data_IF_985080548955
#
_entry.id   IF_985080548955
#
_cell.length_a   1.000
_cell.length_b   1.000
_cell.length_c   1.000
_cell.angle_alpha   90.00
_cell.angle_beta   90.00
_cell.angle_gamma   90.00
#
_symmetry.space_group_name_H-M   'P 1'
#
loop_
_entity.id
_entity.type
_entity.pdbx_description
1 polymer ?
#
# COMPACT_ATOMS: atom_id res chain seq x y z
N UNK A 1 21.01 0.17 12.45
CA UNK A 1 19.73 -0.09 11.35
C UNK A 1 19.48 1.01 10.74
N UNK A 2 18.92 0.90 9.41
CA UNK A 2 18.50 2.01 8.48
C UNK A 2 17.26 2.42 8.75
N UNK A 3 16.98 3.85 9.36
CA UNK A 3 15.51 4.62 9.11
C UNK A 3 15.12 4.87 7.83
N UNK A 4 14.22 4.44 7.34
CA UNK A 4 13.61 4.99 6.24
C UNK A 4 12.38 5.16 6.08
N UNK A 5 11.74 6.53 5.42
CA UNK A 5 10.42 6.44 5.57
C UNK A 5 10.10 6.27 4.05
N UNK A 6 9.26 5.12 4.04
CA UNK A 6 8.58 5.28 2.63
C UNK A 6 7.30 4.78 2.03
N UNK A 7 6.91 5.45 0.67
CA UNK A 7 5.23 5.71 0.59
C UNK A 7 5.73 4.28 -1.13
N UNK A 8 4.68 3.76 -0.79
CA UNK A 8 4.01 2.78 -1.95
C UNK A 8 2.97 3.48 -2.65
N UNK A 9 3.52 3.84 -4.09
CA UNK A 9 2.57 4.53 -5.04
C UNK A 9 1.97 3.20 -5.88
N UNK A 10 1.11 3.35 -6.84
CA UNK A 10 0.52 1.94 -7.48
C UNK A 10 -0.86 2.12 -7.56
N UNK A 11 -1.30 1.43 -8.57
CA UNK A 11 -2.83 0.90 -8.86
C UNK A 11 -3.04 0.25 -8.07
N UNK A 12 -5.03 -0.18 -7.80
CA UNK A 12 -5.27 -1.44 -7.10
C UNK A 12 -4.46 -2.66 -7.88
N UNK A 13 -4.62 -3.90 -7.03
CA UNK A 13 -4.04 -4.88 -7.68
C UNK A 13 -2.49 -4.97 -8.15
N UNK A 14 -1.78 -4.07 -8.08
CA UNK A 14 -0.43 -4.09 -8.40
C UNK A 14 0.42 -4.31 -7.52
N UNK A 15 0.27 -4.89 -6.26
CA UNK A 15 0.88 -5.87 -4.98
C UNK A 15 1.59 -4.69 -4.08
N UNK A 16 1.14 -3.64 -4.16
CA UNK A 16 1.40 -3.00 -2.63
C UNK A 16 1.38 -3.23 -1.32
N UNK A 17 0.57 -4.31 -1.18
CA UNK A 17 0.89 -4.95 -0.04
C UNK A 17 1.82 -6.10 0.17
N UNK A 18 1.71 -6.60 -0.76
CA UNK A 18 3.06 -7.70 -0.88
C UNK A 18 4.15 -7.33 -0.68
N UNK A 19 4.64 -6.01 -1.54
CA UNK A 19 6.07 -5.80 -1.18
C UNK A 19 6.47 -4.74 -0.26
N UNK A 20 5.13 -4.34 0.33
CA UNK A 20 5.31 -3.45 1.92
C UNK A 20 5.18 -4.40 3.03
N UNK A 21 4.52 -5.96 3.08
CA UNK A 21 5.10 -6.83 3.75
C UNK A 21 6.35 -7.31 4.00
N UNK A 22 7.03 -7.39 2.31
CA UNK A 22 8.75 -8.12 2.08
C UNK A 22 9.47 -7.09 2.59
N UNK A 23 9.18 -5.42 2.49
CA UNK A 23 10.13 -4.61 2.54
C UNK A 23 9.99 -4.82 4.53
N UNK A 24 9.07 -4.48 4.59
CA UNK A 24 9.13 -4.52 6.50
C UNK A 24 9.12 -5.47 7.30
N UNK A 25 9.56 -6.96 6.57
CA UNK A 25 10.30 -7.62 7.20
C UNK A 25 11.75 -7.61 7.38
N UNK A 26 12.10 -7.38 6.16
CA UNK A 26 13.33 -6.98 5.91
C UNK A 26 14.29 -5.60 6.59
N UNK A 27 13.55 -4.88 6.29
CA UNK A 27 14.16 -3.36 6.76
C UNK A 27 13.51 -3.52 8.34
N UNK A 28 12.86 -3.96 9.22
CA UNK A 28 12.29 -4.27 10.63
C UNK A 28 11.92 -2.78 10.79
N UNK A 29 10.83 -2.58 9.97
CA UNK A 29 9.59 -1.28 10.01
C UNK A 29 8.50 -1.56 9.51
N UNK A 30 7.32 -0.75 10.39
CA UNK A 30 6.27 -1.30 10.51
C UNK A 30 5.92 -1.21 8.99
N UNK A 31 4.67 -1.58 8.64
CA UNK A 31 3.73 -1.35 7.37
C UNK A 31 2.40 -1.07 7.91
N UNK A 32 2.22 0.06 6.93
CA UNK A 32 0.74 0.62 7.33
C UNK A 32 -0.16 0.81 6.16
N UNK A 33 -1.19 0.24 5.94
CA UNK A 33 -2.09 0.01 5.16
C UNK A 33 -3.14 0.85 5.74
N UNK A 34 -3.53 2.38 4.83
CA UNK A 34 -4.47 2.87 5.48
C UNK A 34 -6.07 2.52 4.80
N UNK A 35 -6.01 1.56 4.13
CA UNK A 35 -7.23 0.71 3.63
C UNK A 35 -7.63 0.18 5.21
N UNK A 36 -6.71 -0.73 5.92
CA UNK A 36 -6.90 -1.13 7.23
C UNK A 36 -6.88 -0.80 8.51
N UNK A 37 -6.28 0.49 8.51
CA UNK A 37 -6.35 1.95 9.52
C UNK A 37 -7.77 1.74 9.40
N UNK A 38 -8.13 2.60 8.46
CA UNK A 38 -9.62 2.47 8.06
C UNK A 38 -10.88 1.62 8.19
N UNK A 39 -10.53 0.49 7.96
CA UNK A 39 -11.40 -0.92 8.17
C UNK A 39 -11.35 -0.86 9.62
N UNK A 40 -10.45 -0.76 9.95
CA UNK A 40 -10.03 -1.19 11.74
C UNK A 40 -10.59 -0.13 12.83
N UNK A 41 -10.79 1.67 12.37
CA UNK A 41 -11.96 2.25 12.50
C UNK A 41 -13.50 1.72 12.82
N UNK A 42 -13.57 1.29 11.39
CA UNK A 42 -15.14 0.87 11.15
C UNK A 42 -15.19 -0.08 12.08
N UNK A 43 -14.93 -1.47 12.33
CA UNK A 43 -15.18 -2.21 13.13
C UNK A 43 -14.70 -2.37 14.81
N UNK A 44 -14.49 -1.33 15.11
CA UNK A 44 -14.32 -1.05 16.26
C UNK A 44 -15.55 0.39 16.58
N UNK A 45 -16.01 0.62 15.40
CA UNK A 45 -17.43 1.30 15.83
C UNK A 45 -17.26 2.40 16.70
N UNK A 46 -15.94 2.96 16.16
CA UNK A 46 -15.46 4.52 17.11
C UNK A 46 -16.88 5.35 16.34
N UNK A 47 -16.71 7.18 16.78
CA UNK A 47 -17.28 7.99 16.05
C UNK A 47 -16.78 8.24 14.31
N UNK A 48 -15.41 8.58 14.82
CA UNK A 48 -14.59 8.35 13.10
C UNK A 48 -15.02 7.00 12.39
N UNK A 49 -14.93 5.97 12.73
CA UNK A 49 -15.52 4.51 11.77
C UNK A 49 -16.85 4.93 11.30
N UNK A 50 -18.08 5.15 12.00
CA UNK A 50 -19.19 5.49 11.56
C UNK A 50 -18.60 6.13 10.63
N UNK A 51 -18.73 7.71 10.05
CA UNK A 51 -18.29 8.20 9.28
C UNK A 51 -17.28 8.08 7.67
N UNK A 52 -16.73 7.11 8.26
CA UNK A 52 -15.36 6.87 7.60
C UNK A 52 -16.25 5.46 6.82
N UNK A 53 -16.98 4.63 7.38
CA UNK A 53 -18.16 3.76 7.02
C UNK A 53 -18.90 4.22 5.93
N UNK A 54 -19.70 5.63 6.08
CA UNK A 54 -20.49 6.07 5.32
C UNK A 54 -19.82 6.22 3.79
N UNK A 55 -18.44 6.51 3.38
CA UNK A 55 -17.96 6.95 2.02
C UNK A 55 -17.24 5.42 1.83
N UNK A 56 -16.93 4.09 2.70
CA UNK A 56 -15.91 3.24 2.71
C UNK A 56 -17.31 2.38 1.67
N UNK A 57 -18.43 2.24 2.10
CA UNK A 57 -19.27 1.44 1.66
C UNK A 57 -19.84 1.78 0.03
N UNK A 58 -19.68 2.93 0.03
CA UNK A 58 -20.23 3.33 -1.34
C UNK A 58 -19.04 3.40 -2.26
N UNK A 59 -18.17 3.11 -1.77
CA UNK A 59 -16.64 3.29 -2.62
C UNK A 59 -15.64 4.09 -3.07
N UNK A 60 -16.24 5.56 -2.42
CA UNK A 60 -16.03 6.63 -1.97
C UNK A 60 -14.44 6.50 -1.68
N UNK A 61 -13.78 7.75 -2.09
CA UNK A 61 -12.47 8.46 -0.78
C UNK A 61 -13.15 8.78 0.00
N UNK A 62 -12.43 8.48 1.42
CA UNK A 62 -12.97 9.18 2.64
C UNK A 62 -12.03 10.93 2.41
N UNK A 63 -12.65 11.89 2.66
CA UNK A 63 -12.31 13.35 3.22
C UNK A 63 -10.54 12.80 4.10
N UNK A 64 -9.73 14.37 3.07
CA UNK A 64 -8.36 14.22 2.93
C UNK A 64 -7.90 14.22 4.79
N UNK A 65 -8.59 15.00 5.41
CA UNK A 65 -8.73 15.67 6.66
C UNK A 65 -9.14 14.57 7.56
N UNK A 66 -9.90 13.70 7.69
CA UNK A 66 -10.02 13.08 8.30
C UNK A 66 -8.60 10.90 7.99
N UNK A 67 -8.50 11.17 6.85
CA UNK A 67 -7.32 10.35 6.69
C UNK A 67 -6.06 11.04 6.98
N UNK A 68 -5.89 11.66 6.75
CA UNK A 68 -4.51 12.75 7.80
C UNK A 68 -4.58 12.51 9.01
N UNK A 69 -5.83 12.64 9.65
CA UNK A 69 -5.39 12.22 11.17
C UNK A 69 -5.42 11.10 11.47
N UNK A 70 -5.87 10.42 10.72
CA UNK A 70 -5.65 8.73 11.53
C UNK A 70 -4.16 8.39 10.79
N UNK A 71 -3.34 8.60 9.70
CA UNK A 71 -1.67 8.52 9.48
C UNK A 71 -1.22 9.00 10.45
N UNK A 72 -1.46 10.44 11.17
CA UNK A 72 -0.64 11.04 11.55
C UNK A 72 -0.91 10.77 12.98
N UNK A 73 -1.83 10.07 14.01
CA UNK A 73 -1.84 9.38 15.04
C UNK A 73 -1.46 8.25 14.97
N UNK A 74 -1.40 7.77 13.82
CA UNK A 74 -0.68 5.92 13.44
C UNK A 74 0.90 6.24 13.38
N UNK A 75 1.24 7.36 12.94
CA UNK A 75 3.19 7.54 12.51
C UNK A 75 3.76 8.55 13.56
N UNK A 76 2.99 8.89 14.62
CA UNK A 76 3.45 9.27 16.34
C UNK A 76 3.59 7.62 17.62
N UNK A 77 3.36 6.97 16.57
CA UNK A 77 3.62 5.55 17.69
C UNK A 77 4.87 5.17 17.78
N UNK A 78 5.69 4.83 18.76
CA UNK A 78 6.80 4.65 19.09
C UNK A 78 7.38 3.18 18.23
N UNK A 79 6.61 2.60 17.21
CA UNK A 79 7.58 1.75 16.79
C UNK A 79 7.76 2.31 15.16
N UNK A 80 7.05 3.51 14.72
CA UNK A 80 7.63 4.17 13.45
C UNK A 80 8.42 4.99 13.46
N UNK A 81 9.39 5.29 15.04
CA UNK A 81 10.24 5.85 15.20
C UNK A 81 11.35 5.40 14.10
N UNK A 82 11.76 4.85 13.53
CA UNK A 82 12.86 4.61 13.14
C UNK A 82 12.40 4.39 11.63
N UNK A 83 11.44 4.44 11.44
CA UNK A 83 11.20 4.06 9.93
C UNK A 83 9.25 4.01 9.89
N UNK A 84 9.02 3.51 8.48
CA UNK A 84 7.84 3.28 8.04
C UNK A 84 7.31 3.32 6.80
N UNK A 85 6.69 1.90 6.57
CA UNK A 85 6.55 2.34 5.03
C UNK A 85 4.58 2.45 5.34
N UNK A 86 4.20 2.92 4.37
CA UNK A 86 2.81 3.81 3.75
C UNK A 86 2.65 3.12 2.50
N UNK A 87 1.11 1.76 2.72
CA UNK A 87 0.74 1.89 1.24
C UNK A 87 -0.59 2.52 1.57
N UNK A 88 -0.99 2.65 0.23
CA UNK A 88 -2.33 2.92 -0.20
C UNK A 88 -2.01 4.94 0.22
N UNK A 89 -1.27 5.58 0.81
CA UNK A 89 -1.08 7.04 1.12
C UNK A 89 0.36 7.47 0.46
N UNK A 90 -0.06 8.93 0.57
CA UNK A 90 -0.85 9.41 -0.32
C UNK A 90 -1.53 9.19 -1.54
N UNK A 91 -2.90 9.64 -1.34
CA UNK A 91 -3.48 9.49 -2.83
C UNK A 91 -4.18 10.55 -3.27
N UNK A 92 -4.09 11.85 -2.78
CA UNK A 92 -4.34 12.86 -3.11
C UNK A 92 -2.81 14.33 -3.46
N UNK A 93 -2.95 15.33 -4.01
CA UNK A 93 -2.12 16.03 -3.70
C UNK A 93 -2.01 16.95 -1.88
N UNK A 94 -3.10 17.18 -1.76
CA UNK A 94 -3.01 17.67 -0.62
C UNK A 94 -2.55 16.92 0.76
N UNK A 95 -2.58 15.26 0.43
CA UNK A 95 -2.51 14.27 1.68
C UNK A 95 -0.63 14.66 1.46
N UNK A 96 -0.26 14.64 0.43
CA UNK A 96 1.20 14.26 -0.17
C UNK A 96 1.83 15.92 0.19
N UNK A 97 1.02 16.84 0.31
CA UNK A 97 1.84 18.20 1.00
C UNK A 97 1.93 18.43 2.64
N UNK A 98 0.67 17.45 2.99
CA UNK A 98 0.52 17.27 4.55
C UNK A 98 1.21 16.10 4.94
N UNK A 99 1.76 15.36 3.99
CA UNK A 99 2.92 13.99 4.72
C UNK A 99 4.78 14.86 4.68
N UNK A 100 4.58 15.24 3.64
CA UNK A 100 6.12 16.36 3.33
C UNK A 100 6.22 17.35 4.85
N UNK A 101 5.37 17.71 5.04
CA UNK A 101 5.11 18.95 6.29
C UNK A 101 5.90 18.36 7.69
N UNK A 102 5.00 17.31 7.71
CA UNK A 102 5.16 16.99 9.30
C UNK A 102 5.69 15.46 9.23
N UNK A 103 5.86 14.57 8.45
CA UNK A 103 6.63 13.59 8.44
C UNK A 103 6.96 13.10 7.29
N UNK A 104 8.09 13.70 6.50
CA UNK A 104 9.03 13.97 5.47
C UNK A 104 9.17 12.31 4.93
N UNK A 105 9.31 11.69 3.47
CA UNK A 105 9.17 10.64 3.07
C UNK A 105 11.14 10.80 2.52
N UNK A 106 11.80 9.40 2.67
CA UNK A 106 12.79 9.68 2.19
C UNK A 106 12.68 9.04 0.61
N UNK A 107 12.02 8.27 0.18
CA UNK A 107 11.54 7.55 -1.31
C UNK A 107 10.35 7.28 -1.21
N UNK A 108 9.68 7.57 -2.54
CA UNK A 108 8.36 7.23 -3.06
C UNK A 108 8.31 6.10 -4.47
N UNK A 109 8.21 5.04 -3.85
CA UNK A 109 8.04 4.12 -4.84
C UNK A 109 6.76 4.21 -5.66
N UNK A 110 7.10 4.30 -7.18
CA UNK A 110 5.26 3.99 -7.71
C UNK A 110 5.73 2.61 -8.60
N UNK A 111 5.40 1.82 -8.31
CA UNK A 111 4.63 0.50 -8.62
C UNK A 111 3.85 0.68 -9.98
N UNK A 112 4.23 -0.04 -11.16
CA UNK A 112 3.58 0.23 -12.54
C UNK A 112 3.54 -1.42 -12.92
N UNK A 113 2.19 -1.45 -12.88
CA UNK A 113 1.79 -2.64 -14.46
C UNK A 113 0.69 -2.61 -15.07
N UNK A 114 0.96 -3.47 -15.87
CA UNK A 114 -0.31 -3.38 -16.91
C UNK A 114 -1.71 -3.74 -16.67
N UNK A 115 -2.77 -2.92 -16.98
CA UNK A 115 -4.07 -3.30 -16.58
C UNK A 115 -4.55 -5.18 -16.69
N UNK A 116 -4.00 -5.63 -17.75
CA UNK A 116 -4.37 -6.92 -17.82
C UNK A 116 -3.70 -7.43 -16.41
N UNK A 117 -2.24 -7.61 -16.16
CA UNK A 117 -1.61 -7.85 -15.16
C UNK A 117 -2.65 -7.89 -13.88
N UNK A 118 -3.32 -6.32 -13.31
CA UNK A 118 -3.82 -5.77 -12.52
C UNK A 118 -5.27 -6.61 -12.76
N UNK A 119 -5.83 -6.91 -13.37
CA UNK A 119 -6.84 -7.92 -13.52
C UNK A 119 -7.03 -9.10 -13.25
N UNK A 120 -5.62 -9.95 -13.17
CA UNK A 120 -5.68 -11.00 -13.86
C UNK A 120 -5.25 -11.27 -11.60
N UNK A 121 -4.47 -10.70 -11.25
CA UNK A 121 -4.13 -10.42 -9.54
C UNK A 121 -5.11 -10.17 -9.05
N UNK A 122 -6.04 -9.29 -8.98
CA UNK A 122 -7.22 -8.81 -8.40
C UNK A 122 -8.91 -10.12 -8.60
N UNK A 123 -8.33 -10.50 -9.63
CA UNK A 123 -9.66 -11.86 -9.94
C UNK A 123 -8.85 -13.10 -9.33
N UNK A 124 -7.97 -13.44 -9.84
CA UNK A 124 -7.29 -14.54 -8.96
C UNK A 124 -6.91 -14.33 -7.49
N UNK A 125 -7.36 -13.41 -6.72
CA UNK A 125 -7.29 -13.25 -5.44
C UNK A 125 -8.20 -14.02 -4.00
N UNK A 126 -7.67 -14.40 -3.21
CA UNK A 126 -7.95 -14.79 -2.24
C UNK A 126 -7.68 -13.97 -0.89
N UNK A 127 -8.72 -14.42 0.01
CA UNK A 127 -8.66 -12.99 1.15
C UNK A 127 -9.23 -14.40 2.27
N UNK A 128 -8.37 -14.62 3.34
CA UNK A 128 -8.81 -14.33 4.97
C UNK A 128 -9.50 -13.43 5.58
N UNK A 129 -10.81 -13.99 6.10
CA UNK A 129 -11.72 -12.85 6.61
C UNK A 129 -11.45 -12.66 8.34
N UNK A 130 -10.30 -13.73 8.52
CA UNK A 130 -10.50 -13.56 9.83
C UNK A 130 -9.11 -13.14 10.24
N UNK A 131 -7.76 -13.54 9.43
CA UNK A 131 -6.36 -12.61 9.80
C UNK A 131 -6.00 -11.84 8.40
N UNK A 132 -6.41 -11.68 7.92
CA UNK A 132 -6.29 -10.56 6.79
C UNK A 132 -5.46 -11.34 5.40
N UNK A 133 -4.88 -12.15 6.06
CA UNK A 133 -3.52 -12.94 4.91
C UNK A 133 -4.36 -13.12 3.27
N UNK A 134 -3.31 -12.73 2.35
CA UNK A 134 -4.25 -12.70 0.86
C UNK A 134 -3.46 -14.21 0.50
N UNK A 135 -4.01 -14.77 -0.44
CA UNK A 135 -3.37 -15.83 -1.80
C UNK A 135 -4.15 -15.25 -2.59
N UNK A 136 -3.42 -16.00 -3.99
CA UNK A 136 -3.72 -16.18 -4.90
C UNK A 136 -3.68 -17.39 -6.14
N UNK A 137 -4.68 -17.84 -6.74
CA UNK A 137 -5.38 -18.83 -7.21
C UNK A 137 -4.19 -19.46 -8.15
N UNK A 138 -3.12 -19.19 -8.18
CA UNK A 138 -1.94 -19.12 -9.55
C UNK A 138 -0.94 -19.08 -8.81
N UNK A 139 -0.91 -17.95 -7.92
CA UNK A 139 1.09 -17.89 -7.61
C UNK A 139 1.20 -17.44 -6.48
N UNK A 140 0.01 -17.52 -5.60
CA UNK A 140 0.32 -17.80 -4.65
C UNK A 140 -0.87 -18.72 -3.56
N UNK A 141 -1.32 -19.80 -3.69
CA UNK A 141 -2.12 -20.62 -3.72
C UNK A 141 -1.95 -20.97 -2.17
N UNK A 142 -3.11 -21.50 -1.25
CA UNK A 142 -3.03 -21.63 -0.01
C UNK A 142 -2.66 -23.45 -0.15
N UNK A 143 -1.87 -23.93 0.93
CA UNK A 143 -1.61 -25.11 0.80
C UNK A 143 -3.05 -26.48 1.01
N UNK A 144 -3.91 -26.04 1.48
CA UNK A 144 -4.96 -26.65 1.26
C UNK A 144 -6.17 -25.63 0.55
N UNK A 145 -6.77 -26.37 -0.23
CA UNK A 145 -7.80 -25.64 -1.40
C UNK A 145 -8.75 -24.74 -0.55
N UNK A 146 -8.81 -23.34 -0.51
CA UNK A 146 -9.32 -22.69 0.30
C UNK A 146 -9.40 -22.54 1.34
N UNK A 147 -8.57 -22.56 1.88
CA UNK A 147 -7.93 -23.00 3.92
C UNK A 147 -6.84 -21.80 3.88
N UNK A 148 -7.44 -20.76 4.58
CA UNK A 148 -5.68 -19.91 5.42
C UNK A 148 -4.86 -20.64 6.25
N UNK A 149 -3.72 -20.66 5.80
CA UNK A 149 -2.58 -21.17 5.88
C UNK A 149 -1.85 -20.95 7.12
N UNK A 150 -2.60 -20.31 7.97
CA UNK A 150 -2.26 -19.23 8.97
C UNK A 150 -3.18 -19.68 10.35
N UNK A 151 -4.74 -19.66 10.12
CA UNK A 151 -5.60 -19.64 10.65
C UNK A 151 -6.52 -20.55 10.85
N UNK A 152 -6.75 -21.64 9.65
CA UNK A 152 -7.24 -22.59 9.29
C UNK A 152 -8.85 -22.13 8.66
N UNK A 153 -9.47 -20.83 8.88
CA UNK A 153 -10.42 -20.53 8.16
C UNK A 153 -10.60 -19.82 6.30
N UNK A 154 -12.04 -20.74 6.07
CA UNK A 154 -11.89 -20.69 4.90
C UNK A 154 -11.83 -19.31 4.35
N UNK A 155 -11.14 -19.21 2.82
CA UNK A 155 -10.77 -18.35 2.12
C UNK A 155 -12.22 -17.71 1.26
N UNK A 156 -12.41 -16.47 0.94
CA UNK A 156 -13.00 -16.08 0.47
C UNK A 156 -12.44 -14.63 -0.85
N UNK A 157 -13.72 -14.35 -1.66
CA UNK A 157 -13.17 -13.45 -2.61
C UNK A 157 -13.57 -11.77 -2.16
N UNK A 158 -13.01 -11.13 -2.15
CA UNK A 158 -13.65 -9.38 -2.03
C UNK A 158 -14.87 -9.40 -2.60
N UNK A 159 -15.83 -8.44 -2.67
CA UNK A 159 -17.02 -8.21 -3.86
C UNK A 159 -16.87 -7.31 -4.77
N UNK A 160 -15.67 -6.73 -4.54
CA UNK A 160 -14.77 -5.59 -5.20
C UNK A 160 -13.91 -5.78 -6.22
N UNK A 161 -13.89 -7.24 -6.38
CA UNK A 161 -12.62 -7.76 -7.20
C UNK A 161 -13.21 -8.16 -8.29
N UNK A 162 -14.25 -7.91 -9.11
CA UNK A 162 -14.79 -8.05 -10.56
C UNK A 162 -13.95 -7.27 -11.62
N UNK A 163 -13.90 -7.92 -12.56
CA UNK A 163 -12.89 -6.92 -13.70
C UNK A 163 -13.48 -5.07 -14.03
N UNK A 164 -14.71 -5.41 -13.71
CA UNK A 164 -15.12 -4.00 -14.12
C UNK A 164 -15.13 -2.94 -13.31
N UNK A 165 -15.24 -3.35 -11.73
CA UNK A 165 -14.84 -2.63 -10.05
C UNK A 165 -13.20 -2.54 -10.30
N UNK A 166 -12.24 -3.55 -10.86
CA UNK A 166 -11.26 -2.98 -10.83
C UNK A 166 -11.08 -1.87 -12.20
N UNK A 167 -11.64 -1.86 -13.22
CA UNK A 167 -11.01 -0.71 -14.30
C UNK A 167 -10.94 0.28 -14.02
N UNK A 168 -12.51 0.62 -13.51
CA UNK A 168 -12.99 1.76 -12.84
C UNK A 168 -12.20 2.45 -11.69
N UNK A 169 -11.71 1.62 -10.98
CA UNK A 169 -10.68 1.82 -9.76
C UNK A 169 -9.35 2.23 -10.29
N UNK A 170 -8.79 1.55 -11.58
CA UNK A 170 -7.83 2.02 -12.02
C UNK A 170 -7.71 3.60 -12.97
N UNK A 171 -8.87 3.59 -13.90
CA UNK A 171 -9.18 4.70 -14.32
C UNK A 171 -9.18 6.07 -13.15
N UNK A 172 -10.17 5.85 -11.87
CA UNK A 172 -10.01 6.40 -10.68
C UNK A 172 -8.49 6.84 -10.19
N UNK A 173 -7.47 6.16 -10.27
CA UNK A 173 -6.27 5.80 -9.54
C UNK A 173 -5.64 6.79 -10.31
N UNK A 174 -5.78 6.87 -12.43
CA UNK A 174 -4.85 7.56 -13.12
C UNK A 174 -5.31 8.92 -12.53
N UNK A 175 -6.66 9.40 -13.00
CA UNK A 175 -7.12 11.21 -12.76
C UNK A 175 -6.33 11.31 -11.67
N UNK A 176 -6.36 10.62 -10.20
CA UNK A 176 -6.01 11.21 -9.07
C UNK A 176 -4.43 11.14 -8.83
N UNK A 177 -3.24 10.11 -9.19
CA UNK A 177 -2.18 9.84 -8.78
C UNK A 177 -0.98 11.17 -9.57
N UNK A 178 -1.37 11.25 -10.72
CA UNK A 178 -0.46 12.15 -11.17
C UNK A 178 -0.27 12.89 -10.56
N UNK A 179 -0.85 14.28 -10.06
CA UNK A 179 -0.49 15.43 -9.00
C UNK A 179 0.72 14.73 -8.18
N UNK A 180 -0.04 13.57 -7.32
CA UNK A 180 1.12 13.10 -6.18
C UNK A 180 2.45 12.60 -6.93
N UNK A 181 2.23 12.08 -8.68
CA UNK A 181 3.84 11.73 -9.14
C UNK A 181 4.56 12.64 -9.00
N UNK A 182 4.03 14.00 -10.01
CA UNK A 182 4.42 14.90 -10.53
C UNK A 182 5.14 15.77 -8.97
N UNK A 183 4.74 15.81 -7.82
CA UNK A 183 5.19 16.47 -6.61
C UNK A 183 6.33 15.32 -5.97
N UNK A 184 6.16 14.42 -5.87
CA UNK A 184 7.24 13.32 -5.50
C UNK A 184 8.69 13.12 -6.67
N UNK A 185 8.27 13.50 -7.82
CA UNK A 185 9.16 14.01 -9.09
C UNK A 185 10.02 15.33 -9.09
N UNK A 186 9.61 15.97 -8.32
CA UNK A 186 9.86 17.52 -8.14
C UNK A 186 10.56 17.73 -7.49
N UNK A 187 10.28 16.76 -6.05
CA UNK A 187 11.03 16.78 -4.97
C UNK A 187 12.49 15.72 -5.11
N UNK A 188 12.92 15.06 -6.31
CA UNK A 188 13.91 13.83 -6.20
C UNK A 188 13.53 12.95 -5.04
N UNK A 189 12.38 12.49 -4.96
CA UNK A 189 12.34 11.63 -4.00
C UNK A 189 11.64 9.97 -4.76
N UNK A 190 10.92 10.12 -5.83
CA UNK A 190 10.19 9.60 -6.77
C UNK A 190 11.10 7.79 -7.45
N UNK A 191 10.83 6.58 -7.15
CA UNK A 191 11.36 5.74 -7.82
C UNK A 191 10.46 5.11 -8.45
N UNK A 192 10.40 5.36 -9.74
CA UNK A 192 9.30 4.08 -10.94
C UNK A 192 10.06 2.72 -10.75
N UNK A 193 8.91 1.83 -10.74
CA UNK A 193 9.28 0.42 -10.70
C UNK A 193 8.09 0.01 -11.33
N UNK A 194 8.90 -1.41 -11.59
CA UNK A 194 8.27 -2.07 -12.82
C UNK A 194 7.63 -3.38 -11.99
N UNK A 195 6.59 -3.74 -11.80
CA UNK A 195 6.12 -4.31 -10.81
C UNK A 195 4.78 -5.31 -11.60
N UNK A 196 5.55 -6.40 -12.84
CA UNK A 196 5.31 -7.16 -13.19
C UNK A 196 6.41 -8.45 -13.28
N UNK A 197 5.81 -9.63 -13.14
CA UNK A 197 6.33 -10.65 -12.77
C UNK A 197 6.26 -11.10 -11.22
N UNK A 198 7.02 -12.17 -10.83
CA UNK A 198 7.06 -12.90 -9.40
C UNK A 198 7.24 -11.77 -8.16
N UNK A 199 6.22 -11.40 -7.46
CA UNK A 199 6.56 -10.31 -6.43
C UNK A 199 6.94 -10.12 -5.43
N UNK A 200 7.82 -11.73 -5.12
CA UNK A 200 8.38 -11.91 -4.27
C UNK A 200 10.13 -11.78 -4.93
N UNK A 201 10.59 -12.08 -5.43
CA UNK A 201 11.75 -11.48 -6.51
C UNK A 201 11.65 -10.20 -6.96
N UNK A 202 10.62 -9.60 -7.21
CA UNK A 202 10.88 -8.25 -7.23
C UNK A 202 10.70 -7.44 -6.22
N UNK A 203 10.15 -7.91 -4.95
CA UNK A 203 10.59 -6.93 -3.92
C UNK A 203 11.88 -7.23 -3.01
N UNK A 204 12.50 -8.09 -3.26
CA UNK A 204 13.89 -8.09 -3.16
C UNK A 204 14.86 -7.66 -3.57
N UNK A 205 14.77 -7.31 -5.72
CA UNK A 205 15.25 -6.10 -6.50
C UNK A 205 14.90 -4.82 -5.86
N UNK A 206 14.41 -4.56 -5.70
CA UNK A 206 13.19 -3.43 -5.09
C UNK A 206 14.74 -2.83 -3.69
N UNK A 207 14.42 -4.01 -2.93
CA UNK A 207 15.11 -3.59 -1.49
C UNK A 207 16.44 -3.10 -2.28
N UNK A 208 17.22 -3.77 -2.84
CA UNK A 208 18.36 -3.62 -3.49
C UNK A 208 18.42 -2.63 -3.73
N UNK A 209 17.92 -1.86 -5.09
CA UNK A 209 17.80 -0.45 -5.56
C UNK A 209 17.63 0.15 -4.19
N UNK A 210 16.59 0.02 -2.75
CA UNK A 210 16.38 1.20 -2.19
C UNK A 210 18.00 1.30 -1.43
N UNK A 211 18.98 0.51 -1.54
CA UNK A 211 19.73 0.05 -0.75
C UNK A 211 21.35 1.00 -1.23
N UNK A 212 21.06 0.58 -2.89
CA UNK A 212 22.23 1.33 -3.52
C UNK A 212 22.06 2.90 -3.58
N UNK A 213 21.07 2.84 -3.90
CA UNK A 213 20.43 4.84 -3.57
C UNK A 213 21.09 5.40 -2.45
N UNK A 214 21.49 5.10 -1.46
CA UNK A 214 22.12 5.60 0.04
C UNK A 214 23.33 5.50 -0.39
N UNK A 215 23.99 4.85 -0.67
CA UNK A 215 25.74 4.44 -0.71
C UNK A 215 26.10 5.97 -1.66
N UNK A 216 25.44 6.35 -2.98
CA UNK A 216 26.07 7.53 -3.34
C UNK A 216 25.78 8.81 -2.53
N UNK A 217 24.85 8.84 -1.64
CA UNK A 217 24.75 10.06 -0.60
C UNK A 217 25.77 10.23 -0.12
N UNK A 218 26.46 9.45 0.71
CA UNK A 218 27.44 9.40 1.71
C UNK A 218 28.93 9.31 1.16
N UNK A 219 28.64 9.07 -0.19
CA UNK A 219 30.63 9.54 -0.70
C UNK A 219 30.79 11.20 -1.38
N UNK A 220 29.72 11.42 -1.77
CA UNK A 220 29.32 13.45 -1.82
C UNK A 220 29.43 14.18 -0.36
N UNK A 221 29.89 13.92 0.89
CA UNK A 221 29.97 14.54 1.86
C UNK A 221 31.46 14.30 2.77
#
# INVERSE_FOLDING_TARGET
MLSIRLALLGPPGVGKGTYSSILSKELRIPHLSTGELLRREISMKTELGREVESYVSRGLLVPDKIVNDIVAKRLCASDCANGFILDGYPRTLPQAVFLEEYFPLDKVVLLQASLETIIERICGRLYCPNCGETYHVSWKPPKRDNICDKCGVKLTRRTDDSPEVVKRRYEEYLATVSPVVDFYKKLGKLVPFRAEGDSQILAYSLLRELSSSRTEILVEK
#
